data_IF_947869119211
#
_entry.id   IF_947869119211
#
_cell.length_a   1.000
_cell.length_b   1.000
_cell.length_c   1.000
_cell.angle_alpha   90.00
_cell.angle_beta   90.00
_cell.angle_gamma   90.00
#
_symmetry.space_group_name_H-M   'P 1'
#
loop_
_entity.id
_entity.type
_entity.pdbx_description
1 polymer ?
#
# COMPACT_ATOMS: atom_id res chain seq x y z
N UNK A 1 21.55 12.76 -2.33
CA UNK A 1 20.20 13.42 -2.15
C UNK A 1 19.66 13.33 -1.26
N UNK A 2 18.53 14.62 -0.66
CA UNK A 2 17.70 14.37 0.01
C UNK A 2 16.59 13.48 -0.90
N UNK A 3 16.31 12.37 0.30
CA UNK A 3 14.84 11.82 -0.24
C UNK A 3 13.73 12.95 -0.55
N UNK A 4 12.96 13.05 -1.68
CA UNK A 4 12.16 14.17 -1.70
C UNK A 4 10.78 13.25 -0.88
N UNK A 5 10.36 14.15 0.22
CA UNK A 5 9.18 13.25 0.88
C UNK A 5 7.48 14.19 0.30
N UNK A 6 7.04 13.26 -0.23
CA UNK A 6 6.04 13.56 -0.57
C UNK A 6 4.46 13.40 0.48
N UNK A 7 3.78 14.75 0.87
CA UNK A 7 2.92 14.28 1.63
C UNK A 7 1.72 13.09 1.05
N UNK A 8 1.18 12.36 1.72
CA UNK A 8 -0.23 11.59 1.83
C UNK A 8 -1.33 11.98 1.24
N UNK A 9 -1.53 12.19 0.08
CA UNK A 9 -2.94 12.73 -0.53
C UNK A 9 -3.21 12.37 -1.56
N UNK A 10 -4.34 11.33 -1.03
CA UNK A 10 -5.46 10.41 -2.52
C UNK A 10 -5.71 11.43 -3.93
N UNK A 11 -5.73 10.84 -4.47
CA UNK A 11 -6.46 11.20 -5.86
C UNK A 11 -7.25 10.23 -6.42
N UNK A 12 -8.25 9.81 -6.92
CA UNK A 12 -9.05 9.35 -7.55
C UNK A 12 -8.36 9.57 -8.85
N UNK A 13 -8.11 8.59 -9.98
CA UNK A 13 -7.09 8.98 -11.50
C UNK A 13 -7.50 7.73 -12.43
N UNK A 14 -8.13 6.80 -11.71
CA UNK A 14 -9.42 6.46 -13.10
C UNK A 14 -10.10 7.05 -13.49
N UNK A 15 -10.60 7.23 -14.67
CA UNK A 15 -11.98 8.00 -15.08
C UNK A 15 -13.20 7.21 -14.68
N UNK A 16 -13.73 6.18 -15.23
CA UNK A 16 -14.70 5.11 -15.11
C UNK A 16 -14.28 3.82 -13.85
N UNK A 17 -12.70 3.48 -14.05
CA UNK A 17 -12.09 2.57 -12.93
C UNK A 17 -12.11 3.14 -11.74
N UNK A 18 -11.96 2.09 -10.84
CA UNK A 18 -12.03 2.63 -9.51
C UNK A 18 -10.31 2.53 -9.37
N UNK A 19 -9.44 3.60 -9.63
CA UNK A 19 -8.11 3.85 -9.33
C UNK A 19 -7.98 5.07 -8.53
N UNK A 20 -7.20 4.59 -7.43
CA UNK A 20 -6.73 5.79 -6.44
C UNK A 20 -5.13 5.98 -6.38
N UNK A 21 -4.86 7.00 -5.93
CA UNK A 21 -3.18 6.97 -6.41
C UNK A 21 -2.20 8.41 -5.02
N UNK A 22 -1.80 8.32 -4.63
CA UNK A 22 -1.03 9.32 -3.83
C UNK A 22 0.43 9.44 -4.69
N UNK A 23 1.17 10.50 -4.74
CA UNK A 23 2.44 10.61 -5.26
C UNK A 23 3.58 10.63 -3.89
N UNK A 24 4.71 9.64 -4.38
CA UNK A 24 5.51 8.89 -2.98
C UNK A 24 5.10 7.85 -2.37
N UNK A 25 5.86 6.92 -2.28
CA UNK A 25 6.01 5.52 -1.90
C UNK A 25 5.76 5.74 -0.14
N UNK A 26 4.39 5.47 0.13
CA UNK A 26 3.83 5.53 1.32
C UNK A 26 3.84 4.05 1.90
N UNK A 27 3.62 4.11 3.10
CA UNK A 27 3.22 2.87 3.85
C UNK A 27 1.71 2.17 3.23
N UNK A 28 1.12 1.01 2.83
CA UNK A 28 0.24 0.73 1.98
C UNK A 28 -0.62 0.98 3.30
N UNK A 29 -0.79 0.60 4.18
CA UNK A 29 -1.54 0.63 5.41
C UNK A 29 -2.05 2.13 5.71
N UNK A 30 -1.47 2.95 5.82
CA UNK A 30 -1.25 4.81 5.84
C UNK A 30 -2.21 5.36 4.69
N UNK A 31 -1.86 4.62 3.52
CA UNK A 31 -2.39 5.00 2.40
C UNK A 31 -3.63 4.84 2.47
N UNK A 32 -4.13 3.37 2.71
CA UNK A 32 -5.74 2.78 2.56
C UNK A 32 -6.53 3.44 3.62
N UNK A 33 -5.58 3.69 5.03
CA UNK A 33 -6.54 4.71 6.01
C UNK A 33 -6.70 5.79 5.06
N UNK A 34 -5.93 6.25 4.75
CA UNK A 34 -6.31 7.88 3.90
C UNK A 34 -7.09 7.74 3.10
N UNK A 35 -7.51 6.62 1.82
CA UNK A 35 -8.35 6.72 0.82
C UNK A 35 -9.92 6.35 1.37
N UNK A 36 -9.82 5.54 2.91
CA UNK A 36 -11.37 5.44 3.69
C UNK A 36 -11.42 6.75 4.54
N UNK A 37 -10.16 7.57 4.91
CA UNK A 37 -10.74 8.93 5.58
C UNK A 37 -11.06 9.98 4.74
N UNK A 38 -10.90 9.73 2.93
CA UNK A 38 -11.09 10.82 1.90
C UNK A 38 -12.61 10.31 1.28
N UNK A 39 -13.09 9.19 2.22
CA UNK A 39 -14.43 8.98 1.70
C UNK A 39 -14.92 7.74 0.43
N UNK A 40 -13.48 7.21 -0.04
CA UNK A 40 -13.38 6.56 -0.86
C UNK A 40 -13.39 4.79 -0.96
N UNK A 41 -15.01 4.25 -0.73
CA UNK A 41 -15.62 3.49 -0.56
C UNK A 41 -15.42 2.27 -1.70
N UNK A 42 -14.17 2.38 -2.62
CA UNK A 42 -13.72 1.52 -3.79
C UNK A 42 -13.57 0.00 -3.45
N UNK A 43 -13.60 -0.70 -4.05
CA UNK A 43 -13.39 -2.51 -3.96
C UNK A 43 -11.80 -2.36 -3.87
N UNK A 44 -10.70 -1.75 -3.70
CA UNK A 44 -9.81 -1.73 -4.22
C UNK A 44 -8.55 -2.82 -3.54
N UNK A 45 -7.50 -3.33 -4.73
CA UNK A 45 -6.39 -4.01 -4.19
C UNK A 45 -5.75 -3.39 -3.28
N UNK A 46 -4.23 -4.88 -2.52
CA UNK A 46 -3.18 -4.34 -2.18
C UNK A 46 -2.55 -3.26 -2.89
N UNK A 47 -2.35 -1.98 -2.24
CA UNK A 47 -1.73 -1.08 -2.52
C UNK A 47 -0.01 -1.47 -3.24
N UNK A 48 0.38 -0.77 -4.46
CA UNK A 48 1.96 -1.09 -5.16
C UNK A 48 2.47 0.20 -4.85
N UNK A 49 4.22 0.08 -4.79
CA UNK A 49 4.77 0.97 -5.07
C UNK A 49 5.06 0.88 -6.38
N UNK A 50 4.57 2.07 -7.27
CA UNK A 50 4.82 2.43 -8.72
C UNK A 50 5.94 3.32 -9.23
N UNK A 51 6.74 3.80 -10.33
CA UNK A 51 7.17 4.81 -10.91
C UNK A 51 5.90 4.89 -12.46
N UNK A 52 5.94 6.28 -11.70
CA UNK A 52 4.99 6.95 -13.02
C UNK A 52 5.89 8.20 -13.73
N UNK A 53 5.31 8.23 -15.19
CA UNK A 53 5.35 9.33 -15.60
C UNK A 53 3.84 10.02 -15.97
N UNK A 54 3.76 11.49 -15.27
CA UNK A 54 2.38 12.22 -15.58
C UNK A 54 3.06 13.18 -17.39
N UNK A 55 2.11 12.48 -18.45
CA UNK A 55 1.98 12.82 -20.06
C UNK A 55 1.05 13.26 -20.08
N UNK A 56 0.56 14.33 -20.91
CA UNK A 56 -0.57 15.02 -22.05
C UNK A 56 -1.13 13.86 -22.44
N UNK A 57 -2.28 13.72 -22.51
CA UNK A 57 -3.26 12.95 -23.54
C UNK A 57 -3.79 13.35 -24.49
N UNK A 58 -3.17 12.62 -25.49
CA UNK A 58 -3.14 12.79 -26.81
C UNK A 58 -4.89 12.45 -27.86
N UNK A 59 -5.36 12.12 -26.93
CA UNK A 59 -7.09 11.84 -27.57
C UNK A 59 -7.43 13.44 -26.88
N UNK A 60 -7.16 14.05 -25.99
CA UNK A 60 -8.02 15.20 -25.32
C UNK A 60 -9.05 14.97 -24.23
N UNK A 61 -9.18 13.36 -23.99
CA UNK A 61 -10.22 13.45 -23.43
C UNK A 61 -10.03 13.67 -21.70
N UNK A 62 -8.74 13.73 -21.13
CA UNK A 62 -7.93 13.80 -20.32
C UNK A 62 -7.16 15.22 -20.15
N UNK A 63 -6.79 15.83 -19.14
CA UNK A 63 -5.65 16.79 -18.83
C UNK A 63 -4.12 16.11 -19.48
N UNK A 64 -4.23 14.71 -18.73
CA UNK A 64 -3.09 14.16 -18.55
C UNK A 64 -3.58 12.56 -17.98
N UNK A 65 -2.39 11.32 -18.39
CA UNK A 65 -2.55 10.28 -18.22
C UNK A 65 -1.05 9.57 -17.27
N UNK A 66 -1.12 8.99 -16.60
CA UNK A 66 -0.27 8.29 -16.12
C UNK A 66 -0.01 7.06 -16.37
N UNK A 67 1.56 6.71 -16.67
CA UNK A 67 2.39 5.69 -17.80
C UNK A 67 3.29 5.15 -16.46
N UNK A 68 3.03 4.29 -15.93
CA UNK A 68 3.76 3.65 -15.48
C UNK A 68 5.01 3.43 -16.56
N UNK A 69 6.19 3.19 -15.57
CA UNK A 69 8.03 3.01 -16.35
C UNK A 69 8.73 2.36 -15.23
N UNK A 70 9.94 2.37 -15.44
CA UNK A 70 11.13 1.84 -14.52
C UNK A 70 11.58 2.53 -13.60
N UNK A 71 12.10 2.38 -12.16
CA UNK A 71 12.55 3.24 -11.58
C UNK A 71 13.90 3.64 -12.40
N UNK A 72 14.19 4.78 -11.71
CA UNK A 72 15.25 5.68 -12.83
C UNK A 72 15.16 6.11 -14.09
N UNK A 73 14.26 6.17 -14.29
CA UNK A 73 13.51 6.76 -15.95
C UNK A 73 13.43 8.47 -15.40
N UNK A 74 13.93 8.60 -16.06
CA UNK A 74 14.29 10.89 -16.17
C UNK A 74 12.79 11.13 -16.13
N UNK A 75 12.38 11.75 -15.14
CA UNK A 75 11.08 12.53 -15.06
C UNK A 75 10.35 11.59 -14.50
N UNK A 76 10.37 10.63 -14.27
CA UNK A 76 9.39 9.35 -12.82
C UNK A 76 9.40 9.92 -11.83
N UNK A 77 7.83 10.03 -11.32
CA UNK A 77 8.05 9.97 -10.23
C UNK A 77 7.21 8.42 -9.56
N UNK A 78 7.84 8.80 -8.13
CA UNK A 78 7.20 7.88 -7.46
C UNK A 78 5.49 7.55 -6.99
N UNK A 79 5.01 6.52 -6.70
CA UNK A 79 3.19 6.69 -6.69
C UNK A 79 2.95 5.43 -6.13
N UNK A 80 2.17 5.55 -4.89
CA UNK A 80 1.68 4.26 -4.40
C UNK A 80 -0.15 4.39 -4.93
N UNK A 81 -0.15 3.25 -5.78
CA UNK A 81 -1.48 3.06 -6.73
C UNK A 81 -2.27 2.04 -5.81
N UNK A 82 -3.74 2.05 -6.23
CA UNK A 82 -4.46 1.00 -5.75
C UNK A 82 -5.58 0.73 -6.98
N UNK A 83 -5.86 -0.29 -7.21
CA UNK A 83 -6.86 -0.58 -8.59
C UNK A 83 -8.08 -1.31 -7.95
N UNK A 84 -8.79 -1.57 -8.57
CA UNK A 84 -10.52 -2.21 -8.69
C UNK A 84 -9.59 -3.73 -8.57
N UNK A 85 -10.01 -4.36 -7.31
CA UNK A 85 -9.88 -6.21 -6.86
C UNK A 85 -11.44 -6.83 -6.74
N UNK A 86 -10.99 -7.73 -7.34
CA UNK A 86 -12.30 -9.18 -7.36
C UNK A 86 -12.03 -9.28 -5.61
N UNK A 87 -13.29 -9.69 -5.42
CA UNK A 87 -13.32 -9.83 -3.34
C UNK A 87 -11.95 -10.39 -2.69
N UNK A 88 -11.67 -11.74 -3.22
CA UNK A 88 -10.12 -12.51 -2.71
C UNK A 88 -9.45 -11.35 -2.86
N UNK A 89 -9.29 -10.32 -3.96
CA UNK A 89 -8.23 -10.03 -3.84
C UNK A 89 -8.18 -8.61 -2.80
N UNK A 90 -9.19 -8.20 -2.64
CA UNK A 90 -9.46 -7.19 -1.79
C UNK A 90 -8.48 -6.61 -0.61
N UNK A 91 -7.91 -5.59 -0.55
CA UNK A 91 -7.09 -5.39 0.62
C UNK A 91 -7.64 -5.63 2.11
N UNK A 92 -8.75 -5.49 2.14
CA UNK A 92 -9.13 -5.71 3.33
C UNK A 92 -9.58 -7.51 3.64
N UNK A 93 -9.54 -8.43 2.34
CA UNK A 93 -9.57 -9.73 2.75
C UNK A 93 -8.48 -10.52 2.71
N UNK A 94 -7.40 -9.44 1.80
CA UNK A 94 -6.32 -9.95 2.21
C UNK A 94 -5.37 -9.78 3.94
N UNK A 95 -5.65 -8.68 4.35
CA UNK A 95 -5.47 -8.41 6.06
C UNK A 95 -6.89 -8.55 6.87
N UNK A 96 -7.78 -9.32 6.44
CA UNK A 96 -8.68 -9.62 7.60
C UNK A 96 -8.07 -10.35 8.63
N UNK A 97 -7.17 -11.07 8.99
CA UNK A 97 -6.67 -11.74 9.53
C UNK A 97 -5.20 -11.05 10.45
N UNK A 98 -5.43 -9.91 10.30
CA UNK A 98 -4.39 -8.76 10.29
C UNK A 98 -4.50 -8.75 12.03
N UNK A 99 -3.68 -8.74 13.05
CA UNK A 99 -3.51 -8.20 14.31
C UNK A 99 -4.70 -6.97 14.81
N UNK A 100 -5.49 -7.58 15.50
CA UNK A 100 -6.26 -6.42 15.95
C UNK A 100 -6.09 -5.46 16.64
N UNK A 101 -4.60 -5.28 17.43
CA UNK A 101 -4.05 -3.98 17.80
C UNK A 101 -3.16 -3.61 16.89
N UNK A 102 -2.49 -4.60 16.37
CA UNK A 102 -1.56 -3.48 15.47
C UNK A 102 -1.56 -3.35 14.24
N UNK A 103 -3.01 -3.83 13.77
CA UNK A 103 -3.12 -4.12 12.14
C UNK A 103 -2.12 -5.10 11.37
N UNK A 104 -2.11 -4.35 10.21
CA UNK A 104 -1.32 -5.47 9.06
C UNK A 104 0.03 -5.05 9.35
N UNK A 105 0.31 -3.80 9.98
CA UNK A 105 2.04 -3.81 10.70
C UNK A 105 2.16 -4.28 11.17
N UNK A 106 1.79 -5.68 12.00
CA UNK A 106 2.27 -6.67 12.84
C UNK A 106 3.23 -7.48 12.16
N UNK A 107 4.16 -7.38 13.31
CA UNK A 107 5.33 -8.26 13.17
C UNK A 107 5.43 -9.74 14.28
N UNK A 108 4.16 -9.74 14.58
CA UNK A 108 4.34 -11.07 15.81
C UNK A 108 3.89 -10.31 17.08
N UNK A 109 2.35 -9.97 17.00
CA UNK A 109 2.32 -9.21 19.03
C UNK A 109 2.14 -10.74 19.46
N UNK A 110 1.94 -10.28 20.61
CA UNK A 110 1.50 -11.45 22.30
C UNK A 110 0.12 -12.28 21.52
N UNK A 111 -0.65 -10.68 21.18
CA UNK A 111 -2.09 -11.22 21.02
C UNK A 111 -2.47 -11.93 19.84
N UNK A 112 -1.64 -12.20 18.76
CA UNK A 112 -1.95 -12.58 17.78
C UNK A 112 -2.07 -13.98 17.44
N UNK A 113 -0.98 -15.12 18.24
CA UNK A 113 -0.87 -16.07 18.50
C UNK A 113 0.55 -15.96 17.48
N UNK A 114 1.02 -17.34 17.91
CA UNK A 114 2.63 -17.38 17.24
C UNK A 114 2.17 -17.62 15.73
N UNK A 115 2.71 -16.72 14.47
CA UNK A 115 3.41 -16.82 13.37
C UNK A 115 4.22 -18.17 13.00
N UNK A 116 3.64 -19.42 13.27
CA UNK A 116 3.92 -20.67 13.37
C UNK A 116 5.17 -20.73 12.14
N UNK A 117 6.73 -20.29 12.42
CA UNK A 117 7.44 -20.19 11.13
C UNK A 117 8.44 -19.48 10.72
N UNK A 118 7.69 -18.21 11.09
CA UNK A 118 9.34 -17.09 11.05
C UNK A 118 9.88 -17.15 11.79
N UNK A 119 11.66 -16.82 11.42
CA UNK A 119 12.79 -17.00 12.12
C UNK A 119 13.30 -15.89 12.96
N UNK A 120 11.95 -15.15 12.65
CA UNK A 120 12.06 -13.68 13.52
C UNK A 120 11.55 -13.93 15.48
N UNK A 121 10.51 -14.83 15.31
CA UNK A 121 10.09 -14.76 16.29
C UNK A 121 11.49 -15.32 17.44
N UNK A 122 11.82 -16.66 17.13
CA UNK A 122 13.08 -17.61 18.15
C UNK A 122 14.27 -16.45 18.52
N UNK A 123 14.43 -15.52 17.21
CA UNK A 123 15.72 -14.60 16.98
C UNK A 123 15.11 -13.33 17.85
N UNK A 124 14.17 -12.58 18.06
CA UNK A 124 13.19 -11.56 18.79
C UNK A 124 13.13 -12.28 20.31
N UNK A 125 12.69 -12.95 20.69
CA UNK A 125 12.24 -13.44 21.73
C UNK A 125 12.90 -15.05 22.24
N UNK A 126 13.90 -14.96 22.22
CA UNK A 126 14.63 -16.41 23.09
C UNK A 126 14.41 -17.80 23.43
N UNK A 127 15.25 -18.62 23.49
CA UNK A 127 14.32 -19.90 24.28
C UNK A 127 14.27 -19.26 25.48
N UNK A 128 12.99 -19.42 26.14
CA UNK A 128 12.82 -19.31 27.22
C UNK A 128 13.04 -20.63 28.03
N UNK A 129 14.46 -19.75 28.86
CA UNK A 129 14.85 -21.72 29.57
C UNK A 129 13.68 -21.80 30.63
N UNK A 130 12.80 -22.87 30.48
CA UNK A 130 11.56 -23.57 31.88
C UNK A 130 12.83 -23.67 32.85
N UNK A 131 12.89 -22.91 33.71
CA UNK A 131 13.60 -23.26 34.94
C UNK A 131 12.55 -23.53 36.26
N UNK A 132 12.43 -24.70 36.66
CA UNK A 132 12.24 -24.97 38.07
C UNK A 132 12.90 -26.84 37.94
#
# INVERSE_FOLDING_TARGET
MSKKTYPLSIASVGADEYIVMSRGHHDIHDFMKAVRADGYEYPLGVPEHRWAKVVPDSTGEYSHIFVFVKEGTRGAIPVTYAWEASREERYEEAFKHACKTMGPTCRGCPDCGPVMGDASYEAMFGKQQDGV
#
